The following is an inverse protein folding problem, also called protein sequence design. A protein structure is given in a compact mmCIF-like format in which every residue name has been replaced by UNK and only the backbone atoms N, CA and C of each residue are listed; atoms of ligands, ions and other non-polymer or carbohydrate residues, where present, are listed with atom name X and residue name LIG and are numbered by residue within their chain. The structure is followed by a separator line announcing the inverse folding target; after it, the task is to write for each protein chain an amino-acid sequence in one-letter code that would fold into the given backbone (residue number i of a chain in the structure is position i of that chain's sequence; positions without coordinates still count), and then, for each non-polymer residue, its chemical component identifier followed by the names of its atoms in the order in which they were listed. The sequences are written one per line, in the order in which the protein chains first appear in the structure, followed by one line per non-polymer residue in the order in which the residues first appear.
data_IF_458339630295
#
_entry.id   IF_458339630295
#
_cell.length_a   1.000
_cell.length_b   1.000
_cell.length_c   1.000
_cell.angle_alpha   90.00
_cell.angle_beta   90.00
_cell.angle_gamma   90.00
#
_symmetry.space_group_name_H-M   'P 1'
#
loop_
_entity.id
_entity.type
_entity.pdbx_description
1 polymer ?
#
# COMPACT_ATOMS: atom_id res chain seq x y z
N UNK A 1 39.30 19.31 48.95
CA UNK A 1 37.96 19.13 48.59
C UNK A 1 37.57 20.17 47.71
N UNK A 2 38.03 20.40 46.48
CA UNK A 2 36.60 20.66 45.46
C UNK A 2 36.40 19.79 44.28
N UNK A 3 35.11 19.58 43.89
CA UNK A 3 34.48 18.84 43.14
C UNK A 3 34.73 19.64 41.49
N UNK A 4 35.45 18.34 41.08
CA UNK A 4 35.39 18.08 39.29
C UNK A 4 34.05 18.53 38.67
N UNK A 5 33.06 19.20 38.34
CA UNK A 5 32.18 19.04 37.09
C UNK A 5 32.36 18.16 36.46
N UNK A 6 32.09 17.27 36.60
CA UNK A 6 31.71 16.39 35.12
C UNK A 6 30.52 16.61 34.15
N UNK A 7 30.67 17.62 33.43
CA UNK A 7 29.94 17.68 32.52
C UNK A 7 29.30 16.19 31.66
N UNK A 8 28.63 15.79 31.93
CA UNK A 8 27.99 14.96 31.01
C UNK A 8 27.66 15.41 29.57
N UNK A 9 27.95 15.40 28.75
CA UNK A 9 27.42 16.13 27.53
C UNK A 9 26.49 14.46 27.05
N UNK A 10 25.24 14.81 26.97
CA UNK A 10 24.12 14.39 26.38
C UNK A 10 24.79 13.95 25.04
N UNK A 11 25.24 13.03 24.70
CA UNK A 11 25.16 12.91 22.95
C UNK A 11 23.89 12.11 22.26
N UNK A 12 23.51 13.56 21.62
CA UNK A 12 21.79 12.90 21.03
C UNK A 12 22.01 12.02 19.70
N UNK A 13 22.06 11.11 20.24
CA UNK A 13 22.01 10.21 19.05
C UNK A 13 21.22 10.12 17.95
N UNK A 14 21.50 10.72 17.08
CA UNK A 14 20.73 10.50 15.58
C UNK A 14 20.29 9.12 15.08
N UNK A 15 19.19 8.98 15.41
CA UNK A 15 18.40 7.89 14.94
C UNK A 15 18.59 7.87 13.52
N UNK A 16 18.88 6.99 12.85
CA UNK A 16 18.00 7.01 11.17
C UNK A 16 16.71 5.95 11.12
N UNK A 17 16.02 6.46 10.38
CA UNK A 17 14.56 5.99 10.03
C UNK A 17 14.89 5.89 8.17
N UNK A 18 14.79 3.97 8.13
CA UNK A 18 14.74 4.28 6.67
C UNK A 18 13.18 3.59 5.90
N UNK A 19 12.75 4.23 4.66
CA UNK A 19 11.66 3.67 4.45
C UNK A 19 11.57 3.31 3.34
N UNK A 20 10.82 2.41 3.08
CA UNK A 20 10.94 1.71 1.62
C UNK A 20 9.58 2.16 1.27
N UNK A 21 9.95 2.87 -0.19
CA UNK A 21 8.83 2.77 -0.79
C UNK A 21 8.28 2.25 -2.35
N UNK A 22 7.42 1.29 -2.38
CA UNK A 22 6.59 0.78 -3.37
C UNK A 22 5.81 1.45 -4.60
N UNK A 23 5.52 1.99 -5.44
CA UNK A 23 4.82 1.86 -5.97
C UNK A 23 3.42 1.42 -6.13
N UNK A 24 2.86 1.34 -7.38
CA UNK A 24 1.45 0.66 -7.13
C UNK A 24 1.40 -0.78 -7.35
N UNK A 25 -0.31 -0.93 -6.19
CA UNK A 25 -0.07 -2.28 -6.19
C UNK A 25 -1.53 -2.58 -6.72
N UNK A 26 -1.32 -3.14 -7.84
CA UNK A 26 -2.59 -3.13 -9.25
C UNK A 26 -2.44 -4.85 -9.47
N UNK A 27 -3.28 -5.72 -8.31
CA UNK A 27 -3.46 -6.65 -8.60
C UNK A 27 -4.52 -7.15 -9.37
N UNK A 28 -5.62 -6.95 -9.86
CA UNK A 28 -6.60 -6.56 -10.56
C UNK A 28 -6.63 -8.34 -11.14
N UNK A 29 -7.43 -9.05 -11.41
CA UNK A 29 -8.13 -10.30 -11.94
C UNK A 29 -6.55 -11.36 -11.42
N UNK A 30 -5.22 -10.67 -10.58
CA UNK A 30 -4.23 -12.15 -9.96
C UNK A 30 -5.02 -12.57 -8.85
N UNK A 31 -4.99 -14.61 -9.30
CA UNK A 31 -5.47 -15.71 -8.22
C UNK A 31 -4.38 -14.55 -6.72
N UNK A 32 -5.23 -15.05 -5.45
CA UNK A 32 -4.56 -14.61 -4.08
C UNK A 32 -3.42 -15.91 -3.90
N UNK A 33 -3.68 -17.04 -4.70
CA UNK A 33 -2.79 -18.23 -4.41
C UNK A 33 -1.40 -18.09 -5.12
N UNK A 34 -1.22 -17.36 -6.12
CA UNK A 34 -0.27 -16.95 -6.73
C UNK A 34 1.03 -16.11 -5.83
N UNK A 35 0.61 -15.09 -4.71
CA UNK A 35 1.43 -14.67 -3.53
C UNK A 35 2.11 -13.59 -4.37
N UNK A 36 1.75 -12.88 -5.42
CA UNK A 36 2.68 -11.93 -6.41
C UNK A 36 3.63 -11.45 -5.85
N UNK A 37 3.66 -10.64 -4.67
CA UNK A 37 4.47 -9.60 -3.17
C UNK A 37 5.52 -11.06 -2.99
N UNK A 38 5.52 -11.57 -2.98
CA UNK A 38 6.47 -12.45 -1.98
C UNK A 38 7.89 -12.35 -2.24
N UNK A 39 8.41 -12.43 -3.51
CA UNK A 39 9.65 -11.87 -3.64
C UNK A 39 9.91 -10.41 -3.31
N UNK A 40 8.93 -9.50 -3.02
CA UNK A 40 9.31 -8.12 -2.26
C UNK A 40 9.80 -8.08 -1.08
N UNK A 41 9.75 -9.33 -0.48
CA UNK A 41 9.89 -9.45 1.03
C UNK A 41 11.01 -8.74 1.36
N UNK A 42 11.97 -9.08 0.75
CA UNK A 42 13.38 -8.77 1.40
C UNK A 42 13.85 -7.29 1.47
N UNK A 43 13.38 -6.64 0.10
CA UNK A 43 13.69 -5.51 -0.25
C UNK A 43 12.22 -4.53 0.91
N UNK A 44 11.27 -4.87 1.35
CA UNK A 44 10.65 -4.31 2.35
C UNK A 44 11.30 -4.19 3.68
N UNK A 45 11.83 -5.50 4.02
CA UNK A 45 12.45 -6.10 5.48
C UNK A 45 14.18 -5.54 5.62
N UNK A 46 13.93 -4.16 4.69
CA UNK A 46 15.30 -3.78 4.44
C UNK A 46 15.54 -2.57 4.86
N UNK A 47 14.44 -2.05 4.99
CA UNK A 47 13.83 -0.82 6.03
C UNK A 47 12.94 -0.89 7.52
N UNK A 48 12.94 0.49 8.40
CA UNK A 48 12.10 0.04 8.97
C UNK A 48 10.51 0.53 9.22
N UNK A 49 9.87 1.16 8.12
CA UNK A 49 8.83 1.29 7.45
C UNK A 49 8.59 1.04 6.00
N UNK A 50 7.78 -0.01 5.50
CA UNK A 50 6.99 0.01 4.14
C UNK A 50 6.15 0.21 3.73
N UNK A 51 5.79 0.89 2.56
CA UNK A 51 4.49 2.08 2.31
C UNK A 51 4.57 1.43 0.67
N UNK A 52 2.91 1.69 0.68
CA UNK A 52 3.09 1.37 -1.19
C UNK A 52 1.83 2.01 -1.63
N UNK A 53 1.56 2.22 -2.65
CA UNK A 53 0.32 3.09 -3.19
C UNK A 53 -0.19 1.98 -3.58
N UNK A 54 -1.64 1.75 -2.71
CA UNK A 54 -2.83 0.47 -3.14
C UNK A 54 -3.90 1.06 -4.05
N UNK A 55 -3.15 0.73 -5.27
CA UNK A 55 -3.96 1.49 -6.86
C UNK A 55 -5.65 1.26 -6.73
N UNK A 56 -5.69 -0.30 -6.32
CA UNK A 56 -7.14 -0.62 -6.73
C UNK A 56 -8.22 -1.15 -5.33
N UNK A 57 -9.05 -0.99 -5.07
CA UNK A 57 -9.93 -1.13 -4.07
C UNK A 57 -9.54 -2.96 -4.25
N UNK A 58 -9.74 -3.06 -3.26
CA UNK A 58 -9.27 -4.63 -2.72
C UNK A 58 -11.09 -5.04 -1.52
N UNK A 59 -11.99 -5.52 -2.42
CA UNK A 59 -13.56 -5.61 -2.43
C UNK A 59 -14.04 -6.74 -2.41
N UNK A 60 -14.94 -7.23 -2.13
CA UNK A 60 -16.04 -8.01 -2.80
C UNK A 60 -17.39 -7.52 -3.36
N UNK A 61 -17.31 -6.23 -3.24
CA UNK A 61 -18.52 -5.28 -3.94
C UNK A 61 -19.30 -5.44 -5.63
N UNK A 62 -19.91 -5.54 -6.14
CA UNK A 62 -20.26 -5.85 -7.12
C UNK A 62 -20.48 -4.88 -8.14
N UNK A 63 -21.03 -3.75 -7.46
CA UNK A 63 -21.18 -2.47 -8.09
C UNK A 63 -20.57 -1.64 -8.41
N UNK A 64 -20.05 -1.51 -9.96
CA UNK A 64 -18.92 -0.58 -10.56
C UNK A 64 -19.47 0.95 -10.31
N UNK A 65 -18.45 1.64 -10.08
CA UNK A 65 -18.62 3.37 -10.39
C UNK A 65 -19.44 3.65 -11.32
N UNK A 66 -20.46 4.31 -11.43
CA UNK A 66 -21.42 5.41 -12.47
C UNK A 66 -20.62 5.91 -13.27
N UNK A 67 -19.38 6.59 -12.77
CA UNK A 67 -18.71 7.80 -13.25
C UNK A 67 -18.22 7.60 -14.67
N UNK A 68 -18.08 5.83 -15.16
CA UNK A 68 -17.16 5.28 -16.60
C UNK A 68 -18.11 5.15 -17.33
N UNK A 69 -18.42 5.62 -18.22
CA UNK A 69 -19.39 5.08 -19.18
C UNK A 69 -18.90 3.80 -20.08
N UNK A 70 -19.91 3.41 -20.56
CA UNK A 70 -19.73 2.22 -21.36
C UNK A 70 -19.12 2.23 -22.30
N UNK A 71 -18.95 3.63 -23.37
CA UNK A 71 -18.53 3.85 -24.12
C UNK A 71 -16.73 4.28 -23.70
N UNK A 72 -16.46 5.10 -23.36
CA UNK A 72 -15.03 4.90 -22.62
C UNK A 72 -14.21 3.50 -22.06
N UNK A 73 -15.62 2.63 -21.36
CA UNK A 73 -14.95 1.40 -21.25
C UNK A 73 -14.58 0.54 -22.42
N UNK A 74 -15.27 0.59 -23.46
CA UNK A 74 -15.08 -0.16 -24.55
C UNK A 74 -13.78 0.40 -25.47
N UNK A 75 -13.99 2.00 -25.35
CA UNK A 75 -12.84 2.74 -26.06
C UNK A 75 -10.95 2.13 -25.46
N UNK A 76 -11.11 1.74 -24.03
CA UNK A 76 -10.33 1.32 -23.11
C UNK A 76 -9.22 2.59 -22.74
N UNK A 77 -10.50 3.64 -22.49
CA UNK A 77 -9.61 4.91 -22.06
C UNK A 77 -10.00 5.29 -20.70
N UNK A 78 -10.85 4.17 -20.55
CA UNK A 78 -11.18 4.00 -18.47
C UNK A 78 -11.24 2.65 -18.69
N UNK A 79 -10.53 2.07 -17.10
CA UNK A 79 -10.83 1.17 -16.82
C UNK A 79 -11.62 0.90 -15.24
N UNK A 80 -12.09 -0.20 -15.11
CA UNK A 80 -13.26 -0.79 -13.66
C UNK A 80 -11.84 -1.57 -13.20
N UNK A 81 -11.65 -1.46 -12.55
CA UNK A 81 -10.84 -2.39 -11.54
C UNK A 81 -10.86 -2.68 -10.04
N UNK A 82 -10.61 -3.98 -9.43
CA UNK A 82 -10.58 -4.45 -8.42
C UNK A 82 -10.29 -5.45 -7.58
N UNK A 83 -9.40 -5.55 -7.22
CA UNK A 83 -8.88 -7.21 -6.83
C UNK A 83 -9.65 -8.44 -5.04
N UNK A 84 -9.21 -9.10 -4.95
CA UNK A 84 -9.79 -10.13 -3.91
C UNK A 84 -9.36 -9.40 -2.59
N UNK A 85 -10.09 -9.24 -1.53
CA UNK A 85 -9.93 -8.50 -0.78
C UNK A 85 -8.64 -9.33 0.40
N UNK A 86 -8.46 -10.94 0.12
CA UNK A 86 -7.58 -11.73 0.64
C UNK A 86 -6.08 -10.91 0.46
N UNK A 87 -5.91 -10.16 -0.69
CA UNK A 87 -4.31 -9.80 -1.19
C UNK A 87 -3.97 -8.94 0.19
N UNK A 88 -4.83 -8.79 1.13
CA UNK A 88 -4.53 -7.87 2.01
C UNK A 88 -3.39 -8.44 3.25
N UNK A 89 -3.77 -10.14 3.12
CA UNK A 89 -2.39 -11.09 3.63
C UNK A 89 -1.29 -11.15 3.09
N UNK A 90 -1.24 -11.07 1.44
CA UNK A 90 -0.14 -10.92 0.85
C UNK A 90 0.77 -9.55 1.11
N UNK A 91 0.08 -8.61 0.99
CA UNK A 91 0.52 -7.17 1.09
C UNK A 91 1.24 -6.93 2.64
N UNK A 92 0.71 -7.35 3.69
CA UNK A 92 0.64 -7.59 5.17
C UNK A 92 2.21 -8.60 4.90
N UNK A 93 2.15 -9.75 4.50
CA UNK A 93 2.66 -10.41 4.73
C UNK A 93 3.76 -10.37 3.86
N UNK A 94 4.31 -9.23 3.30
CA UNK A 94 5.50 -8.69 2.23
C UNK A 94 6.06 -7.75 2.94
N UNK A 95 5.57 -7.88 4.07
CA UNK A 95 6.47 -6.23 5.02
C UNK A 95 5.97 -4.88 5.02
N UNK A 96 5.14 -4.45 3.85
CA UNK A 96 4.55 -3.51 3.64
C UNK A 96 3.74 -3.29 5.09
N UNK A 97 3.92 -1.72 5.67
CA UNK A 97 3.05 -1.58 6.62
C UNK A 97 2.00 -0.84 6.85
N UNK A 98 2.06 0.13 5.85
CA UNK A 98 1.00 1.36 5.22
C UNK A 98 1.02 1.76 4.06
N UNK A 99 -0.44 2.11 3.54
CA UNK A 99 -0.84 1.87 1.79
C UNK A 99 -1.33 3.41 1.87
N UNK A 100 -1.06 4.13 0.97
CA UNK A 100 -1.62 5.60 0.16
C UNK A 100 -3.03 4.94 -0.47
N UNK A 101 -4.09 5.35 -1.01
CA UNK A 101 -4.97 5.43 -0.83
C UNK A 101 -5.69 6.35 -2.12
N UNK A 102 -5.15 7.58 -2.33
CA UNK A 102 -4.94 8.50 -3.46
C UNK A 102 -4.72 8.56 -4.50
N UNK A 103 -5.54 7.54 -5.09
CA UNK A 103 -5.02 7.03 -6.57
C UNK A 103 -6.13 7.04 -7.48
N UNK A 104 -6.70 6.98 -8.76
CA UNK A 104 -7.19 7.10 -9.48
C UNK A 104 -8.65 6.06 -10.09
N UNK A 105 -8.32 4.76 -9.25
CA UNK A 105 -8.67 3.59 -9.62
C UNK A 105 -9.85 3.24 -7.64
N UNK A 106 -9.30 3.77 -6.91
CA UNK A 106 -9.97 4.01 -5.58
C UNK A 106 -11.38 3.83 -5.53
N UNK A 107 -11.98 4.59 -6.38
CA UNK A 107 -13.50 4.87 -6.18
C UNK A 107 -14.54 3.51 -7.51
N UNK A 108 -13.42 2.90 -7.93
CA UNK A 108 -13.90 2.38 -9.53
C UNK A 108 -15.27 1.12 -8.40
N UNK A 109 -15.17 1.12 -7.51
CA UNK A 109 -16.54 0.39 -6.77
C UNK A 109 -17.33 1.55 -5.71
N UNK A 110 -17.17 2.41 -5.70
CA UNK A 110 -17.87 3.69 -5.11
C UNK A 110 -17.09 3.24 -3.78
N UNK A 111 -18.28 4.02 -2.49
CA UNK A 111 -18.01 3.58 -1.15
C UNK A 111 -17.95 2.82 -0.71
N UNK A 112 -18.47 1.27 -1.48
CA UNK A 112 -18.84 0.12 -1.01
C UNK A 112 -17.58 -0.53 -0.92
N UNK A 113 -16.64 -0.36 -1.90
CA UNK A 113 -15.45 -0.45 -2.79
C UNK A 113 -14.40 -0.17 -1.74
N UNK A 114 -14.46 1.62 -1.15
CA UNK A 114 -13.45 1.78 -0.65
C UNK A 114 -13.64 1.77 0.92
N UNK A 115 -14.65 1.21 1.62
CA UNK A 115 -14.70 0.85 3.24
C UNK A 115 -14.94 -0.74 3.29
N UNK A 116 -14.54 -1.11 2.23
CA UNK A 116 -13.84 -2.48 2.34
C UNK A 116 -12.32 -2.74 2.05
N UNK A 117 -11.54 -1.48 1.62
CA UNK A 117 -10.45 -1.29 1.41
C UNK A 117 -9.42 -2.03 2.88
#
# INVERSE_FOLDING_TARGET
MVLSLLAAATLSQTQKCTIVLGGDIMLNQIPVKLKPLAALRPLFESGDVGIANLEIPLTSSTRATPFKSAAELRARTQYILKADPLHVLGIKGCGIDMVSLANNHVMDYGTEGLNQM
#
